data_IF_099648405018
#
_entry.id   IF_099648405018
#
_cell.length_a   1.000
_cell.length_b   1.000
_cell.length_c   1.000
_cell.angle_alpha   90.00
_cell.angle_beta   90.00
_cell.angle_gamma   90.00
#
_symmetry.space_group_name_H-M   'P 1'
#
loop_
_entity.id
_entity.type
_entity.pdbx_description
1 polymer ?
#
# COMPACT_ATOMS: atom_id res chain seq x y z
N UNK A 1 5.85 -8.26 -12.03
CA UNK A 1 4.68 -9.05 -10.67
C UNK A 1 3.50 -9.99 -11.55
N UNK A 2 3.02 -8.99 -12.17
CA UNK A 2 1.88 -9.28 -13.06
C UNK A 2 1.92 -10.97 -13.79
N UNK A 3 3.15 -10.82 -14.91
CA UNK A 3 3.48 -11.55 -15.59
C UNK A 3 4.00 -12.68 -15.06
N UNK A 4 4.62 -12.92 -13.56
CA UNK A 4 4.55 -14.01 -12.96
C UNK A 4 3.76 -14.53 -12.11
N UNK A 5 2.57 -13.97 -12.47
CA UNK A 5 1.24 -14.16 -11.20
C UNK A 5 0.57 -13.67 -10.34
N UNK A 6 1.17 -13.02 -10.27
CA UNK A 6 1.13 -12.07 -8.43
C UNK A 6 0.24 -11.34 -9.08
N UNK A 7 -0.31 -10.50 -7.76
CA UNK A 7 -0.84 -9.79 -7.77
C UNK A 7 -0.44 -8.49 -6.81
N UNK A 8 0.04 -7.27 -7.95
CA UNK A 8 0.47 -6.42 -7.17
C UNK A 8 -0.04 -5.37 -6.34
N UNK A 9 0.16 -4.94 -5.41
CA UNK A 9 -0.85 -4.11 -4.24
C UNK A 9 0.66 -2.75 -3.66
N UNK A 10 0.38 -1.59 -4.39
CA UNK A 10 1.05 -0.77 -3.59
C UNK A 10 0.76 0.14 -2.51
N UNK A 11 1.22 0.47 -1.08
CA UNK A 11 1.14 0.93 0.00
C UNK A 11 1.57 2.78 -0.35
N UNK A 12 0.66 3.83 -0.96
CA UNK A 12 1.10 4.50 -1.46
C UNK A 12 1.29 5.57 -0.95
N UNK A 13 0.93 5.49 0.59
CA UNK A 13 1.50 6.56 1.80
C UNK A 13 2.83 6.32 2.22
N UNK A 14 3.47 5.62 1.56
CA UNK A 14 4.92 5.32 2.38
C UNK A 14 5.57 5.24 0.76
N UNK A 15 5.22 5.69 -0.31
CA UNK A 15 5.93 5.48 -1.78
C UNK A 15 5.98 7.36 -1.92
N UNK A 16 7.30 7.82 -2.50
CA UNK A 16 7.63 8.73 -2.99
C UNK A 16 8.53 8.80 -3.85
N UNK A 17 8.94 10.43 -4.62
CA UNK A 17 10.06 10.80 -5.66
C UNK A 17 9.76 12.11 -5.27
N UNK A 18 11.35 12.00 -5.70
CA UNK A 18 11.78 13.64 -5.53
C UNK A 18 11.02 14.64 -5.99
N UNK A 19 10.10 14.02 -7.17
CA UNK A 19 8.83 15.31 -7.91
C UNK A 19 7.75 14.71 -7.84
N UNK A 20 6.74 15.35 -7.49
CA UNK A 20 5.47 15.23 -6.99
C UNK A 20 4.88 14.66 -8.62
N UNK A 21 4.73 15.42 -9.81
CA UNK A 21 4.58 15.15 -10.97
C UNK A 21 5.20 13.39 -11.21
N UNK A 22 6.17 13.61 -10.69
CA UNK A 22 6.29 11.69 -10.64
C UNK A 22 5.53 10.96 -9.91
N UNK A 23 4.51 11.19 -8.89
CA UNK A 23 4.33 10.59 -8.06
C UNK A 23 2.66 10.57 -8.27
N UNK A 24 2.41 11.35 -9.11
CA UNK A 24 0.75 11.63 -9.95
C UNK A 24 1.16 10.52 -11.44
N UNK A 25 2.19 10.73 -11.99
CA UNK A 25 2.23 10.07 -12.92
C UNK A 25 2.01 8.37 -12.48
N UNK A 26 2.95 8.22 -11.85
CA UNK A 26 2.78 6.76 -11.41
C UNK A 26 1.73 6.16 -11.19
N UNK A 27 0.95 7.06 -10.05
CA UNK A 27 -0.49 6.73 -9.38
C UNK A 27 -1.38 6.68 -11.01
N UNK A 28 -1.29 7.36 -11.85
CA UNK A 28 -2.28 7.12 -12.94
C UNK A 28 -2.09 6.04 -13.71
N UNK A 29 -0.69 5.59 -13.92
CA UNK A 29 -0.45 4.38 -14.46
C UNK A 29 -0.44 3.54 -13.38
N UNK A 30 -0.64 3.19 -12.22
CA UNK A 30 -1.04 1.97 -11.34
C UNK A 30 -2.94 2.06 -11.31
N UNK A 31 -3.32 2.74 -11.76
CA UNK A 31 -4.83 3.45 -11.92
C UNK A 31 -5.10 1.98 -13.29
N UNK A 32 -4.18 2.46 -14.14
CA UNK A 32 -4.64 1.83 -15.84
C UNK A 32 -4.35 0.63 -15.77
N UNK A 33 -3.01 0.40 -14.96
CA UNK A 33 -2.59 -0.43 -14.88
C UNK A 33 -3.28 -1.82 -14.08
N UNK A 34 -4.70 -1.54 -13.05
CA UNK A 34 -5.40 -2.12 -12.03
C UNK A 34 -4.37 -2.72 -10.95
N UNK A 35 -3.98 -2.00 -10.75
CA UNK A 35 -2.32 -2.00 -9.59
C UNK A 35 -3.63 -1.32 -8.21
N UNK A 36 -3.53 -2.29 -7.26
CA UNK A 36 -4.49 -1.11 -6.15
C UNK A 36 -3.28 -0.83 -5.48
N UNK A 37 -3.99 0.62 -5.02
CA UNK A 37 -3.27 1.40 -4.51
C UNK A 37 -4.09 1.67 -3.02
N UNK A 38 -3.44 1.32 -1.59
CA UNK A 38 -3.82 1.50 -0.38
C UNK A 38 -3.01 2.05 0.71
N UNK A 39 -3.59 2.60 1.75
CA UNK A 39 -2.94 3.34 2.52
C UNK A 39 -1.96 1.61 3.41
N UNK A 40 -1.18 2.28 4.15
CA UNK A 40 -0.11 1.33 5.45
C UNK A 40 -1.77 1.00 5.99
N UNK A 41 -2.32 1.56 6.47
CA UNK A 41 -3.28 1.25 7.79
C UNK A 41 -4.57 0.22 7.10
N UNK A 42 -4.57 0.73 5.83
CA UNK A 42 -5.45 -0.41 4.83
C UNK A 42 -4.82 -1.84 5.08
N UNK A 43 -3.68 -1.87 4.40
CA UNK A 43 -2.92 -3.24 4.34
C UNK A 43 -3.27 -3.68 6.04
N UNK A 44 -2.48 -2.90 6.73
CA UNK A 44 -2.60 -3.72 8.32
C UNK A 44 -3.88 -4.27 8.20
N UNK A 45 -4.68 -3.47 8.72
CA UNK A 45 -6.49 -3.96 8.66
C UNK A 45 -6.68 -4.84 7.94
N UNK A 46 -6.87 -5.15 6.85
CA UNK A 46 -6.90 -6.33 5.72
C UNK A 46 -6.43 -7.57 6.48
N UNK A 47 -4.82 -7.51 6.54
CA UNK A 47 -3.71 -8.84 7.07
C UNK A 47 -4.54 -9.03 8.49
N UNK A 48 -4.85 -7.91 9.60
CA UNK A 48 -4.98 -8.42 11.03
C UNK A 48 -7.07 -8.84 10.97
N UNK A 49 -7.02 -8.50 10.08
CA UNK A 49 -8.88 -8.49 10.50
C UNK A 49 -9.59 -7.79 11.14
N UNK A 50 -8.75 -7.79 12.35
CA UNK A 50 -8.83 -6.58 13.19
C UNK A 50 -8.08 -5.77 14.29
N UNK A 51 -8.56 -4.44 14.36
CA UNK A 51 -7.70 -3.96 15.33
C UNK A 51 -7.13 -3.97 16.62
N UNK A 52 -8.02 -5.37 17.45
CA UNK A 52 -7.96 -5.94 18.57
C UNK A 52 -6.71 -6.94 18.01
N UNK A 53 -6.26 -7.44 17.50
CA UNK A 53 -5.10 -8.36 17.00
C UNK A 53 -3.84 -7.91 17.57
N UNK A 54 -3.24 -8.87 18.42
CA UNK A 54 -2.43 -8.48 19.10
C UNK A 54 -1.00 -7.94 17.93
N UNK A 55 -1.05 -8.47 16.88
CA UNK A 55 -0.12 -8.18 16.02
C UNK A 55 -0.71 -6.83 15.22
N UNK A 56 -1.71 -6.65 15.20
CA UNK A 56 -2.26 -5.43 14.47
C UNK A 56 -1.47 -4.21 15.80
N UNK A 57 -1.78 -4.31 17.07
CA UNK A 57 -1.12 -3.35 17.87
C UNK A 57 0.43 -3.34 17.60
N UNK A 58 0.89 -4.44 17.88
CA UNK A 58 2.35 -4.19 17.89
C UNK A 58 3.20 -3.71 16.45
N UNK A 59 2.43 -3.91 15.16
CA UNK A 59 2.90 -3.29 14.18
C UNK A 59 2.12 -1.80 14.13
N UNK A 60 1.52 -1.40 14.37
CA UNK A 60 1.11 -0.10 14.60
C UNK A 60 1.80 1.06 15.17
N UNK A 61 2.42 0.36 15.85
CA UNK A 61 3.27 1.41 16.86
C UNK A 61 4.64 1.72 15.89
N UNK A 62 5.29 0.70 14.84
CA UNK A 62 5.90 1.53 14.32
C UNK A 62 5.81 2.30 13.07
N UNK A 63 4.48 2.11 12.77
CA UNK A 63 3.59 3.15 11.79
C UNK A 63 2.94 4.96 12.03
N UNK A 64 3.23 5.12 13.33
CA UNK A 64 3.40 5.89 13.96
C UNK A 64 4.65 7.20 14.01
#
# INVERSE_FOLDING_TARGET
>A
MKVAGYNPIVVFDYVSSRSFDNVDLAAERFRFDRIMMISIESILFELTRSFSAPEFKEISKMVK
#
